data_IF_598899499277
#
_entry.id   IF_598899499277
#
_cell.length_a   1.000
_cell.length_b   1.000
_cell.length_c   1.000
_cell.angle_alpha   90.00
_cell.angle_beta   90.00
_cell.angle_gamma   90.00
#
_symmetry.space_group_name_H-M   'P 1'
#
loop_
_entity.id
_entity.type
_entity.pdbx_description
1 polymer ?
#
# COMPACT_ATOMS: atom_id res chain seq x y z
N UNK A 1 20.27 9.23 11.41
CA UNK A 1 19.94 8.04 11.15
C UNK A 1 18.49 7.73 12.15
N UNK A 2 17.36 8.01 12.42
CA UNK A 2 16.70 7.37 13.22
C UNK A 2 15.57 6.39 12.80
N UNK A 3 16.16 5.14 13.02
CA UNK A 3 16.41 3.81 11.98
C UNK A 3 14.88 3.37 12.85
N UNK A 4 14.32 3.89 14.42
CA UNK A 4 12.93 3.66 14.70
C UNK A 4 11.74 4.36 13.93
N UNK A 5 12.09 5.89 13.56
CA UNK A 5 11.49 6.49 12.94
C UNK A 5 11.09 6.08 11.69
N UNK A 6 12.15 5.43 11.12
CA UNK A 6 11.89 5.00 9.48
C UNK A 6 11.49 3.40 9.13
N UNK A 7 11.17 2.52 10.28
CA UNK A 7 10.46 1.42 10.63
C UNK A 7 8.81 1.80 10.86
N UNK A 8 8.63 2.91 11.35
CA UNK A 8 6.75 3.05 11.48
C UNK A 8 5.91 2.51 10.70
N UNK A 9 6.27 3.47 9.33
CA UNK A 9 5.75 3.37 8.31
C UNK A 9 5.61 1.77 8.23
N UNK A 10 6.36 0.86 7.92
CA UNK A 10 6.55 -0.59 7.79
C UNK A 10 5.84 -1.14 8.42
N UNK A 11 5.82 -1.20 9.91
CA UNK A 11 4.70 -1.81 11.24
C UNK A 11 3.51 -1.37 10.63
N UNK A 12 3.14 -0.25 10.40
CA UNK A 12 1.45 0.01 10.52
C UNK A 12 0.81 -0.17 9.03
N UNK A 13 1.99 -0.12 8.28
CA UNK A 13 1.24 -0.67 6.73
C UNK A 13 1.10 -2.17 6.16
N UNK A 14 2.54 -3.11 7.18
CA UNK A 14 2.39 -4.46 7.21
C UNK A 14 1.44 -5.17 8.08
N UNK A 15 1.05 -4.45 8.94
CA UNK A 15 -0.11 -5.01 10.24
C UNK A 15 -1.31 -4.61 9.71
N UNK A 16 -1.52 -3.60 9.11
CA UNK A 16 -3.53 -3.44 8.20
C UNK A 16 -3.59 -4.41 7.19
N UNK A 17 -3.73 -5.44 6.63
CA UNK A 17 -3.82 -6.53 6.43
C UNK A 17 -4.22 -7.47 7.29
N UNK A 18 -3.63 -7.73 8.22
CA UNK A 18 -3.85 -8.42 9.45
C UNK A 18 -4.94 -8.18 10.20
N UNK A 19 -5.29 -6.58 10.21
CA UNK A 19 -6.56 -6.38 11.20
C UNK A 19 -7.64 -6.59 10.22
N UNK A 20 -7.47 -6.05 9.24
CA UNK A 20 -8.80 -6.25 8.25
C UNK A 20 -9.27 -7.56 8.15
N UNK A 21 -8.49 -8.20 7.72
CA UNK A 21 -8.59 -9.87 7.47
C UNK A 21 -8.92 -10.74 9.03
N UNK A 22 -8.86 -10.16 10.00
CA UNK A 22 -9.19 -10.80 11.36
C UNK A 22 -10.44 -10.09 11.77
N UNK A 23 -11.00 -9.23 11.50
CA UNK A 23 -12.42 -8.21 11.46
C UNK A 23 -13.50 -9.78 11.43
N UNK A 24 -14.47 -9.88 12.09
CA UNK A 24 -15.63 -10.99 11.91
C UNK A 24 -16.28 -9.96 10.67
N UNK A 25 -16.69 -10.86 10.12
CA UNK A 25 -17.47 -10.54 8.58
C UNK A 25 -17.39 -9.33 8.19
N UNK A 26 -15.92 -8.94 8.00
CA UNK A 26 -15.70 -7.81 7.26
C UNK A 26 -15.58 -8.19 5.66
N UNK A 27 -16.15 -7.31 4.65
CA UNK A 27 -16.03 -7.35 3.51
C UNK A 27 -14.93 -6.19 3.14
N UNK A 28 -14.42 -6.30 1.85
CA UNK A 28 -13.99 -5.47 1.21
C UNK A 28 -14.14 -3.65 1.50
N UNK A 29 -15.49 -3.50 1.18
CA UNK A 29 -16.75 -2.43 1.69
C UNK A 29 -16.56 -2.16 2.76
N UNK A 30 -16.46 -2.85 3.85
CA UNK A 30 -16.60 -2.51 5.08
C UNK A 30 -14.89 -2.34 5.25
N UNK A 31 -13.60 -2.51 5.19
CA UNK A 31 -12.11 -2.43 5.26
C UNK A 31 -11.72 -1.04 4.90
N UNK A 32 -12.11 -0.78 3.22
CA UNK A 32 -12.17 0.53 2.62
C UNK A 32 -12.84 1.90 3.48
N UNK A 33 -14.28 1.42 3.69
CA UNK A 33 -14.90 2.36 4.68
C UNK A 33 -14.18 2.61 6.08
N UNK A 34 -13.29 1.68 6.85
CA UNK A 34 -13.17 2.11 8.17
C UNK A 34 -11.52 2.65 7.76
N UNK A 35 -10.50 1.97 6.78
CA UNK A 35 -9.78 2.74 6.40
C UNK A 35 -9.85 4.28 6.30
N UNK A 36 -10.73 4.59 5.31
CA UNK A 36 -11.06 6.11 5.20
C UNK A 36 -11.40 6.75 6.58
N UNK A 37 -12.19 6.24 7.28
CA UNK A 37 -12.52 6.86 8.43
C UNK A 37 -11.16 6.86 9.67
N UNK A 38 -10.58 6.06 9.66
CA UNK A 38 -9.33 5.98 10.81
C UNK A 38 -7.99 6.79 9.86
N UNK A 39 -7.89 6.47 8.65
CA UNK A 39 -7.14 7.48 8.44
C UNK A 39 -7.58 9.04 8.17
N UNK A 40 -8.67 9.56 8.38
CA UNK A 40 -9.41 10.89 8.22
C UNK A 40 -9.34 10.96 10.04
N UNK A 41 -9.78 10.08 11.20
CA UNK A 41 -9.50 10.38 12.44
C UNK A 41 -7.53 10.86 12.35
N UNK A 42 -6.62 10.41 12.32
CA UNK A 42 -5.53 10.86 12.43
C UNK A 42 -5.02 12.18 11.39
N UNK A 43 -5.21 11.80 10.30
CA UNK A 43 -5.48 13.13 9.58
C UNK A 43 -6.18 14.44 10.34
N UNK A 44 -6.80 14.78 10.90
CA UNK A 44 -7.52 15.46 11.99
C UNK A 44 -6.70 15.77 12.89
N UNK A 45 -6.27 14.64 14.12
CA UNK A 45 -5.51 14.83 15.20
C UNK A 45 -4.01 15.63 14.23
N UNK A 46 -3.24 15.01 13.67
CA UNK A 46 -2.10 15.72 13.09
C UNK A 46 -2.19 17.39 12.40
N UNK A 47 -3.65 17.54 11.59
CA UNK A 47 -3.87 18.95 11.77
C UNK A 47 -4.26 19.93 12.43
N UNK A 48 -4.64 19.54 13.99
CA UNK A 48 -5.09 20.05 14.99
C UNK A 48 -3.67 20.53 15.97
N UNK A 49 -2.28 19.20 15.68
CA UNK A 49 -1.61 19.65 16.53
C UNK A 49 -0.46 20.44 15.67
N UNK A 50 -0.67 20.50 14.13
CA UNK A 50 0.08 20.82 13.44
C UNK A 50 -0.20 21.86 12.88
N UNK A 51 -1.31 22.46 12.73
CA UNK A 51 -1.89 23.94 11.90
C UNK A 51 -1.29 24.18 10.84
N UNK A 52 -0.85 23.19 9.62
CA UNK A 52 -0.03 23.27 8.37
C UNK A 52 -1.05 24.09 7.50
N UNK A 53 -0.86 25.39 7.24
CA UNK A 53 -1.42 26.00 5.84
C UNK A 53 -1.66 25.07 4.68
N UNK A 54 -3.29 24.97 4.42
CA UNK A 54 -3.12 24.24 3.34
C UNK A 54 -4.27 25.24 2.23
N UNK A 55 -3.46 26.17 0.42
CA UNK A 55 -3.74 26.34 -0.42
C UNK A 55 -4.77 25.34 -0.45
N UNK A 56 -6.14 26.09 -1.53
CA UNK A 56 -7.07 25.35 -2.29
C UNK A 56 -6.29 24.46 -3.35
N UNK A 57 -5.61 24.88 -3.89
CA UNK A 57 -4.82 24.02 -5.17
C UNK A 57 -4.62 22.67 -4.01
N UNK A 58 -3.30 22.98 -3.33
CA UNK A 58 -3.45 21.72 -2.20
C UNK A 58 -4.04 20.94 -1.97
N UNK A 59 -5.18 21.43 -1.53
CA UNK A 59 -6.21 20.77 -0.91
C UNK A 59 -7.32 20.05 -2.09
N UNK A 60 -7.31 20.31 -3.14
CA UNK A 60 -7.88 19.65 -3.97
C UNK A 60 -7.55 18.28 -4.65
N UNK A 61 -5.90 18.62 -5.30
CA UNK A 61 -4.82 17.67 -5.95
C UNK A 61 -4.75 16.75 -4.71
N UNK A 62 -4.02 17.34 -3.40
CA UNK A 62 -4.29 15.86 -2.68
C UNK A 62 -5.54 15.16 -2.27
N UNK A 63 -6.44 15.98 -2.38
CA UNK A 63 -7.89 14.85 -1.60
C UNK A 63 -8.19 14.01 -3.13
N UNK A 64 -7.91 14.42 -4.37
CA UNK A 64 -8.12 13.50 -5.85
C UNK A 64 -7.23 12.66 -5.41
N UNK A 65 -5.85 12.67 -4.99
CA UNK A 65 -4.57 11.79 -4.85
C UNK A 65 -5.28 10.81 -3.98
N UNK A 66 -5.78 11.64 -3.08
CA UNK A 66 -6.33 10.20 -1.55
C UNK A 66 -7.40 9.38 -2.40
N UNK A 67 -8.45 9.73 -2.91
CA UNK A 67 -9.40 9.30 -3.91
C UNK A 67 -8.93 8.11 -4.99
N UNK A 68 -7.96 8.58 -5.71
CA UNK A 68 -7.16 7.74 -6.62
C UNK A 68 -6.92 6.41 -5.58
N UNK A 69 -6.18 6.54 -4.43
CA UNK A 69 -5.93 5.56 -3.81
C UNK A 69 -6.49 4.66 -3.34
N UNK A 70 -7.86 4.51 -3.33
CA UNK A 70 -9.20 3.95 -2.86
C UNK A 70 -9.08 3.04 -4.07
N UNK A 71 -8.45 3.41 -4.91
CA UNK A 71 -8.72 2.15 -6.63
C UNK A 71 -7.80 0.88 -5.60
N UNK A 72 -6.79 1.16 -5.96
CA UNK A 72 -5.75 0.55 -5.04
C UNK A 72 -5.36 -0.31 -4.20
N UNK A 73 -6.62 0.32 -3.12
CA UNK A 73 -6.79 -0.28 -1.75
C UNK A 73 -7.99 -1.49 -1.95
N UNK A 74 -9.16 -0.95 -2.77
CA UNK A 74 -10.10 -1.78 -2.89
C UNK A 74 -10.06 -3.00 -3.51
N UNK A 75 -8.70 -2.85 -4.83
CA UNK A 75 -8.27 -4.55 -5.25
C UNK A 75 -7.19 -4.90 -4.61
N UNK A 76 -6.47 -4.77 -3.77
CA UNK A 76 -5.52 -5.27 -2.50
C UNK A 76 -6.48 -6.12 -1.55
N UNK A 77 -7.55 -5.28 -1.26
CA UNK A 77 -8.91 -6.08 -0.31
C UNK A 77 -9.47 -7.04 -1.10
N UNK A 78 -9.71 -7.05 -2.22
CA UNK A 78 -10.46 -7.77 -3.44
C UNK A 78 -9.46 -9.38 -3.22
N UNK A 79 -8.48 -8.80 -3.63
CA UNK A 79 -7.47 -10.01 -4.08
C UNK A 79 -7.04 -11.07 -2.67
N UNK A 80 -6.98 -9.95 -1.31
CA UNK A 80 -6.65 -10.81 -0.15
C UNK A 80 -8.05 -11.83 0.07
N UNK A 81 -9.02 -11.73 -0.22
CA UNK A 81 -10.07 -12.60 -0.65
C UNK A 81 -9.98 -13.89 -1.31
N UNK A 82 -9.24 -13.66 -2.49
CA UNK A 82 -9.16 -14.80 -3.70
C UNK A 82 -7.78 -15.42 -3.91
N UNK A 83 -7.08 -14.46 -3.55
CA UNK A 83 -5.61 -15.43 -3.23
C UNK A 83 -5.06 -15.19 -2.24
N UNK A 84 -5.63 -14.98 -0.61
CA UNK A 84 -4.59 -14.42 0.13
C UNK A 84 -3.97 -14.17 0.37
N UNK A 85 -3.42 -12.87 1.44
CA UNK A 85 -2.51 -11.77 1.99
C UNK A 85 -0.70 -12.37 1.46
N UNK A 86 -0.83 -13.40 1.70
CA UNK A 86 0.71 -13.75 1.97
C UNK A 86 1.06 -14.06 0.36
N UNK A 87 0.32 -13.52 -0.43
CA UNK A 87 0.41 -13.64 -1.55
C UNK A 87 0.16 -12.13 -2.55
N UNK A 88 -0.82 -11.43 -1.98
CA UNK A 88 -1.09 -10.50 -2.52
C UNK A 88 -0.48 -9.83 -2.45
N UNK A 89 0.11 -9.22 -1.07
CA UNK A 89 1.13 -8.14 -0.32
C UNK A 89 2.33 -7.80 -1.51
N UNK A 90 3.26 -8.92 -1.79
CA UNK A 90 4.34 -9.08 -2.18
C UNK A 90 3.76 -8.68 -3.92
N UNK A 91 2.88 -9.23 -4.95
CA UNK A 91 2.64 -8.75 -6.10
C UNK A 91 2.29 -7.33 -6.00
N UNK A 92 1.39 -6.85 -4.99
CA UNK A 92 1.37 -5.41 -4.91
C UNK A 92 2.42 -4.23 -4.62
N UNK A 93 2.88 -5.07 -4.02
CA UNK A 93 4.43 -4.17 -3.52
C UNK A 93 5.01 -3.63 -4.61
N UNK A 94 5.54 -5.22 -5.31
CA UNK A 94 6.24 -5.04 -6.63
C UNK A 94 5.72 -4.33 -8.01
N UNK A 95 4.09 -4.79 -7.98
CA UNK A 95 3.94 -3.67 -8.55
C UNK A 95 4.39 -2.23 -8.74
N UNK A 96 3.95 -1.69 -7.53
CA UNK A 96 3.91 -0.44 -7.04
C UNK A 96 5.38 0.03 -7.30
N UNK A 97 6.26 -0.72 -6.62
CA UNK A 97 7.48 -0.25 -6.64
C UNK A 97 7.95 -0.28 -8.57
N UNK A 98 7.82 -1.15 -9.27
CA UNK A 98 8.13 -0.82 -10.49
C UNK A 98 7.27 -0.08 -11.27
N UNK A 99 5.94 0.21 -10.98
CA UNK A 99 5.31 1.53 -11.54
C UNK A 99 5.82 2.99 -11.09
N UNK A 100 5.83 2.81 -9.70
CA UNK A 100 6.87 4.24 -9.34
C UNK A 100 7.65 4.67 -9.69
N UNK A 101 8.83 3.68 -9.90
CA UNK A 101 10.28 3.75 -10.66
C UNK A 101 10.29 4.41 -11.94
N UNK A 102 9.08 3.80 -12.56
CA UNK A 102 8.99 4.00 -14.27
C UNK A 102 8.50 5.06 -14.43
N UNK A 103 7.38 5.89 -13.39
CA UNK A 103 7.49 6.86 -13.38
C UNK A 103 7.77 8.17 -12.85
N UNK A 104 9.14 7.55 -11.44
CA UNK A 104 10.01 8.62 -11.42
C UNK A 104 11.12 8.93 -12.55
N UNK A 105 10.82 7.54 -12.98
CA UNK A 105 12.27 7.90 -14.55
C UNK A 105 11.66 8.70 -15.86
N UNK A 106 10.14 8.59 -16.01
CA UNK A 106 10.04 9.15 -17.53
C UNK A 106 9.18 9.81 -17.39
N UNK A 107 8.37 10.21 -16.60
CA UNK A 107 7.40 11.81 -16.31
C UNK A 107 8.31 12.18 -15.22
N UNK A 108 8.85 12.24 -14.36
CA UNK A 108 9.50 13.39 -13.68
C UNK A 108 11.37 13.49 -14.43
N UNK A 109 11.37 12.60 -14.57
CA UNK A 109 12.51 12.75 -15.19
C UNK A 109 13.97 12.75 -14.11
N UNK A 110 13.54 11.86 -13.18
CA UNK A 110 14.44 11.57 -12.57
C UNK A 110 15.99 10.77 -12.72
N UNK A 111 15.55 10.00 -13.10
CA UNK A 111 17.32 9.58 -14.32
C UNK A 111 18.00 10.55 -15.01
N UNK A 112 18.82 10.70 -14.77
CA UNK A 112 19.77 11.47 -15.43
C UNK A 112 21.30 11.09 -16.01
N UNK A 113 21.47 10.01 -15.14
CA UNK A 113 23.01 9.64 -15.60
C UNK A 113 22.68 8.10 -16.37
N UNK A 114 24.13 7.85 -17.03
CA UNK A 114 23.68 6.28 -17.98
C UNK A 114 23.35 5.41 -16.70
N UNK A 115 24.05 5.51 -15.84
CA UNK A 115 24.43 4.57 -14.32
C UNK A 115 22.64 4.87 -13.57
N UNK A 116 22.06 5.95 -13.68
CA UNK A 116 20.59 5.70 -13.13
C UNK A 116 19.99 4.57 -13.77
N UNK A 117 19.95 4.44 -15.17
CA UNK A 117 19.14 3.82 -16.17
C UNK A 117 19.64 2.51 -16.02
N UNK A 118 20.71 2.39 -15.78
CA UNK A 118 21.85 0.84 -15.38
C UNK A 118 20.85 0.19 -14.45
N UNK A 119 21.36 0.74 -13.33
CA UNK A 119 20.87 0.59 -11.67
C UNK A 119 19.35 0.36 -11.64
N UNK A 120 18.84 1.28 -12.09
CA UNK A 120 17.23 1.28 -12.17
C UNK A 120 17.02 0.02 -12.81
N UNK A 121 16.99 -0.46 -13.78
CA UNK A 121 16.60 -1.01 -14.75
C UNK A 121 17.03 -2.56 -14.27
N UNK A 122 18.20 -2.59 -13.35
CA UNK A 122 18.55 -3.96 -13.28
C UNK A 122 17.64 -3.87 -11.45
N UNK A 123 17.29 -3.09 -11.34
CA UNK A 123 16.72 -2.95 -9.76
C UNK A 123 15.35 -3.75 -10.44
N UNK A 124 14.72 -3.18 -10.96
CA UNK A 124 13.28 -3.57 -11.63
C UNK A 124 12.92 -5.15 -12.31
N UNK A 125 14.05 -5.17 -12.77
CA UNK A 125 14.18 -6.63 -13.19
C UNK A 125 14.26 -8.16 -11.70
N UNK A 126 15.44 -7.07 -10.74
CA UNK A 126 15.06 -8.09 -9.59
C UNK A 126 13.63 -8.23 -8.99
N UNK A 127 13.03 -7.21 -8.90
CA UNK A 127 12.17 -7.03 -7.77
C UNK A 127 10.93 -7.88 -8.97
N UNK A 128 11.08 -7.75 -9.97
CA UNK A 128 10.04 -8.20 -11.07
C UNK A 128 10.32 -10.04 -10.50
N UNK A 129 11.41 -10.65 -11.06
CA UNK A 129 11.90 -11.72 -10.54
C UNK A 129 11.17 -12.23 -9.33
N UNK A 130 11.32 -11.37 -8.16
CA UNK A 130 11.00 -11.28 -6.33
C UNK A 130 9.58 -11.61 -7.17
N UNK A 131 9.03 -10.75 -7.53
CA UNK A 131 7.18 -11.00 -7.49
C UNK A 131 7.00 -12.62 -8.17
N UNK A 132 7.51 -12.65 -9.34
CA UNK A 132 7.29 -14.20 -9.89
C UNK A 132 7.61 -15.12 -8.72
N UNK A 133 8.36 -15.22 -7.80
CA UNK A 133 8.78 -16.12 -7.09
C UNK A 133 7.63 -16.31 -5.46
N UNK A 134 7.47 -14.83 -5.19
CA UNK A 134 6.43 -14.90 -4.04
C UNK A 134 4.83 -15.26 -4.84
N UNK A 135 4.65 -15.68 -6.15
CA UNK A 135 3.79 -16.05 -6.36
C UNK A 135 3.62 -17.15 -6.86
N UNK A 136 4.83 -18.18 -6.86
CA UNK A 136 4.81 -19.31 -7.04
C UNK A 136 3.86 -20.09 -5.95
N UNK A 137 3.38 -21.40 -6.15
CA UNK A 137 2.38 -21.68 -5.68
C UNK A 137 2.57 -23.64 -6.13
N UNK A 138 2.89 -24.63 -5.20
CA UNK A 138 2.65 -25.78 -5.20
C UNK A 138 1.85 -26.73 -6.29
N UNK A 139 1.88 -27.59 -7.16
CA UNK A 139 1.37 -28.42 -7.75
C UNK A 139 0.29 -28.39 -7.13
N UNK A 140 0.44 -29.30 -5.62
CA UNK A 140 -0.73 -29.94 -5.05
C UNK A 140 -1.49 -28.95 -3.99
N UNK A 141 -0.82 -27.81 -3.92
CA UNK A 141 -1.93 -26.80 -3.28
C UNK A 141 -3.46 -26.26 -3.49
N UNK A 142 -4.24 -26.47 -2.80
CA UNK A 142 -5.29 -25.78 -2.89
C UNK A 142 -6.03 -25.42 -3.99
N UNK A 143 -6.45 -25.91 -5.15
CA UNK A 143 -6.40 -24.79 -6.49
C UNK A 143 -7.64 -24.02 -6.27
N UNK A 144 -8.39 -24.07 -5.15
CA UNK A 144 -9.19 -22.81 -4.93
C UNK A 144 -8.11 -21.38 -4.18
N UNK A 145 -6.69 -21.30 -3.98
CA UNK A 145 -5.26 -20.43 -3.62
C UNK A 145 -4.65 -20.29 -4.59
N UNK A 146 -5.20 -20.51 -5.67
CA UNK A 146 -4.60 -20.15 -7.26
C UNK A 146 -4.59 -18.97 -7.59
N UNK A 147 -3.49 -18.19 -7.86
CA UNK A 147 -4.01 -16.72 -8.52
C UNK A 147 -3.84 -17.13 -9.76
N UNK A 148 -5.14 -16.77 -10.30
CA UNK A 148 -5.44 -17.04 -11.82
C UNK A 148 -4.81 -15.42 -12.34
N UNK A 149 -4.57 -15.74 -13.84
CA UNK A 149 -4.01 -14.51 -14.65
C UNK A 149 -4.91 -13.57 -14.67
N UNK A 150 -6.67 -13.59 -14.13
CA UNK A 150 -7.59 -12.77 -13.77
C UNK A 150 -7.21 -12.21 -12.64
N UNK A 151 -6.82 -12.99 -11.58
CA UNK A 151 -6.38 -11.98 -10.34
C UNK A 151 -5.10 -10.90 -10.50
N UNK A 152 -4.24 -11.83 -10.98
CA UNK A 152 -3.02 -10.56 -11.57
C UNK A 152 -3.70 -9.74 -12.45
N UNK A 153 -3.86 -9.39 -13.39
CA UNK A 153 -4.37 -8.43 -14.19
C UNK A 153 -5.54 -7.36 -13.67
N UNK A 154 -6.32 -7.82 -12.59
CA UNK A 154 -7.07 -7.59 -11.99
C UNK A 154 -6.38 -6.46 -10.85
N UNK A 155 -5.12 -7.05 -10.44
CA UNK A 155 -4.31 -6.40 -9.36
C UNK A 155 -3.33 -5.03 -10.11
N UNK A 156 -3.08 -5.10 -11.44
CA UNK A 156 -2.06 -4.45 -12.42
C UNK A 156 -2.76 -3.32 -12.53
N UNK A 157 -4.42 -3.71 -13.02
CA UNK A 157 -5.67 -2.54 -13.58
C UNK A 157 -5.64 -1.54 -12.31
N UNK A 158 -5.71 -2.00 -10.70
CA UNK A 158 -6.05 -1.77 -9.47
C UNK A 158 -5.06 -0.45 -9.47
N UNK A 159 -3.90 -1.16 -9.71
CA UNK A 159 -2.53 -0.73 -9.12
C UNK A 159 -2.22 0.64 -9.45
N UNK A 160 -3.00 0.81 -10.61
CA UNK A 160 -2.93 2.25 -11.34
C UNK A 160 -3.25 3.60 -10.01
N UNK A 161 -4.29 3.56 -8.97
CA UNK A 161 -4.74 4.05 -7.83
C UNK A 161 -3.93 3.84 -7.15
N UNK A 162 -2.98 3.33 -7.05
CA UNK A 162 -1.89 3.95 -5.83
C UNK A 162 -0.48 4.56 -6.95
N UNK A 163 -0.47 4.48 -8.12
CA UNK A 163 0.91 5.03 -9.06
C UNK A 163 0.36 6.40 -9.34
N UNK A 164 -1.31 6.88 -9.22
CA UNK A 164 -1.77 8.10 -9.73
C UNK A 164 -1.58 8.77 -8.15
N UNK A 165 -2.00 7.69 -6.93
CA UNK A 165 -1.90 8.25 -5.65
C UNK A 165 -0.18 8.96 -5.35
N UNK A 166 0.83 8.40 -6.17
CA UNK A 166 1.82 8.66 -5.57
C UNK A 166 2.69 9.45 -6.38
N UNK A 167 2.28 10.07 -7.54
CA UNK A 167 2.45 10.98 -8.34
C UNK A 167 1.82 11.91 -8.52
N UNK A 168 0.50 12.21 -7.87
CA UNK A 168 0.07 13.54 -7.93
C UNK A 168 0.30 14.40 -7.30
N UNK A 169 0.53 14.25 -5.90
CA UNK A 169 1.43 14.90 -4.90
C UNK A 169 2.82 15.73 -5.59
N UNK A 170 3.38 14.94 -6.52
CA UNK A 170 4.71 15.74 -7.04
C UNK A 170 4.40 16.85 -7.65
N UNK A 171 3.06 16.42 -8.46
CA UNK A 171 2.86 17.73 -9.83
C UNK A 171 2.81 19.66 -8.94
N UNK A 172 2.78 18.90 -7.69
CA UNK A 172 2.37 20.49 -6.77
C UNK A 172 3.46 20.95 -5.79
N UNK A 173 3.95 21.98 -5.65
CA UNK A 173 5.31 22.11 -4.88
C UNK A 173 4.13 22.47 -3.25
N UNK A 174 4.17 21.56 -2.25
CA UNK A 174 3.57 21.75 -1.35
C UNK A 174 4.50 20.65 0.08
N UNK A 175 4.51 21.33 1.26
CA UNK A 175 4.78 20.81 2.24
C UNK A 175 3.76 19.26 2.46
N UNK A 176 4.77 18.49 2.47
CA UNK A 176 4.03 17.05 2.43
C UNK A 176 2.79 16.88 4.22
N UNK A 177 2.82 17.55 5.38
CA UNK A 177 2.05 18.10 5.92
C UNK A 177 0.89 18.64 5.65
N UNK A 178 1.23 19.56 4.92
CA UNK A 178 -0.50 20.24 4.56
C UNK A 178 -1.21 19.63 3.55
N UNK A 179 -0.90 18.37 2.41
CA UNK A 179 -1.37 17.32 1.83
C UNK A 179 -2.20 16.43 2.90
N UNK A 180 -1.55 16.32 3.98
CA UNK A 180 -2.13 15.09 4.42
C UNK A 180 -3.26 14.66 4.78
N UNK A 181 -3.83 15.82 5.77
CA UNK A 181 -5.62 15.59 5.82
C UNK A 181 -6.18 15.92 4.53
N UNK A 182 -6.20 16.66 3.68
CA UNK A 182 -6.96 16.14 2.33
C UNK A 182 -6.47 14.96 1.52
N UNK A 183 -5.59 14.49 1.76
CA UNK A 183 -5.57 12.95 0.92
C UNK A 183 -6.80 12.42 1.68
N UNK A 184 -5.84 12.03 3.15
CA UNK A 184 -6.97 11.37 4.11
C UNK A 184 -8.51 11.16 3.98
N UNK A 185 -8.93 12.81 3.51
CA UNK A 185 -10.39 12.88 3.21
C UNK A 185 -10.33 12.19 2.02
N UNK A 186 -9.46 12.41 0.89
CA UNK A 186 -9.74 11.64 -0.43
C UNK A 186 -10.11 10.01 0.01
N UNK A 187 -9.61 9.73 0.97
CA UNK A 187 -9.32 8.20 0.81
C UNK A 187 -10.97 7.98 1.59
N UNK A 188 -11.23 8.32 2.22
CA UNK A 188 -12.39 8.35 2.73
C UNK A 188 -14.27 8.65 1.58
N UNK A 189 -13.89 10.46 1.10
CA UNK A 189 -14.41 10.15 -0.33
C UNK A 189 -14.28 9.25 -1.25
N UNK A 190 -13.28 8.34 -1.75
CA UNK A 190 -13.21 7.63 -2.54
C UNK A 190 -13.55 6.06 -2.06
N UNK A 191 -13.99 6.26 -0.97
CA UNK A 191 -14.51 4.64 -0.18
C UNK A 191 -15.76 4.91 0.07
N UNK A 192 -16.16 6.11 0.06
CA UNK A 192 -17.92 6.75 0.04
C UNK A 192 -18.52 6.30 -1.52
N UNK A 193 -17.58 6.77 -2.44
CA UNK A 193 -17.97 6.58 -3.91
C UNK A 193 -18.14 5.40 -4.15
N UNK A 194 -17.15 4.46 -3.27
CA UNK A 194 -17.44 3.34 -3.96
C UNK A 194 -18.39 2.41 -3.65
N UNK A 195 -18.84 2.60 -2.12
CA UNK A 195 -20.15 2.09 -1.24
C UNK A 195 -20.92 2.42 -2.20
N UNK A 196 -21.50 3.92 -2.65
CA UNK A 196 -22.66 4.21 -3.25
C UNK A 196 -22.70 3.57 -4.32
N UNK A 197 -21.82 3.27 -5.19
CA UNK A 197 -21.35 3.22 -6.81
C UNK A 197 -21.81 1.11 -6.67
N UNK A 198 -20.77 0.73 -5.78
CA UNK A 198 -21.22 -0.45 -5.96
C UNK A 198 -22.21 -0.80 -5.18
N UNK A 199 -23.14 -0.26 -5.00
CA UNK A 199 -24.37 -0.39 -3.93
C UNK A 199 -24.03 -1.56 -2.81
N UNK A 200 -23.27 -0.97 -2.21
CA UNK A 200 -22.84 -1.47 -1.13
C UNK A 200 -22.39 -0.70 0.38
N UNK A 201 -23.70 0.27 0.26
CA UNK A 201 -24.04 1.44 1.67
C UNK A 201 -24.24 0.34 2.89
N UNK A 202 -24.85 -0.93 2.89
CA UNK A 202 -24.50 -1.59 4.28
C UNK A 202 -23.20 -1.81 4.56
N UNK A 203 -22.09 -1.12 4.56
CA UNK A 203 -21.30 -1.25 5.04
C UNK A 203 -21.28 0.16 5.98
N UNK A 204 -22.26 0.85 5.68
CA UNK A 204 -22.19 2.35 7.09
C UNK A 204 -22.70 2.14 8.24
N UNK A 205 -23.32 0.64 8.26
CA UNK A 205 -24.59 0.30 9.05
C UNK A 205 -24.11 -1.11 10.10
N UNK A 206 -22.89 -1.95 9.40
CA UNK A 206 -21.84 -3.05 9.61
C UNK A 206 -21.07 -2.56 10.95
N UNK A 207 -21.17 -3.49 11.85
CA UNK A 207 -19.91 -3.12 12.87
C UNK A 207 -18.81 -3.54 12.75
N UNK A 208 -18.41 -4.41 11.44
CA UNK A 208 -17.14 -4.69 10.92
C UNK A 208 -16.69 -3.36 10.59
N UNK A 209 -17.32 -2.07 9.77
CA UNK A 209 -16.76 -1.35 8.84
C UNK A 209 -16.19 -0.39 10.51
N UNK A 210 -16.20 -0.48 11.58
CA UNK A 210 -16.24 0.61 12.31
C UNK A 210 -14.86 -0.39 13.43
N UNK A 211 -14.53 -1.74 13.13
CA UNK A 211 -14.03 -2.41 13.59
C UNK A 211 -12.43 -2.05 12.59
N UNK A 212 -12.83 -2.30 11.26
CA UNK A 212 -11.61 -1.68 10.51
C UNK A 212 -10.95 0.01 10.52
N UNK A 213 -11.78 0.47 11.30
CA UNK A 213 -10.96 2.17 12.09
C UNK A 213 -9.79 1.82 12.22
N UNK A 214 -9.44 0.86 12.84
CA UNK A 214 -7.94 0.18 13.71
C UNK A 214 -7.30 0.06 12.30
N UNK A 215 -7.60 -0.31 11.65
CA UNK A 215 -7.03 -0.80 10.07
C UNK A 215 -6.36 0.97 9.64
N UNK A 216 -7.24 1.57 9.50
CA UNK A 216 -7.52 3.21 8.93
C UNK A 216 -6.24 4.00 10.26
N UNK A 217 -6.16 3.62 11.58
CA UNK A 217 -5.54 4.13 12.57
C UNK A 217 -4.03 3.96 12.34
N UNK A 218 -4.05 2.35 12.16
CA UNK A 218 -2.56 1.98 11.72
C UNK A 218 -1.75 2.46 10.44
N UNK A 219 -2.80 2.49 9.30
CA UNK A 219 -2.82 3.26 8.04
C UNK A 219 -1.99 4.93 8.32
N UNK A 220 -3.10 5.72 8.88
CA UNK A 220 -2.75 6.89 8.59
C UNK A 220 -1.58 7.68 9.65
N UNK A 221 -1.26 6.31 10.61
CA UNK A 221 0.33 6.59 11.58
C UNK A 221 1.32 6.27 10.42
N UNK A 222 1.31 5.37 9.91
CA UNK A 222 2.15 4.75 9.32
C UNK A 222 2.55 6.07 8.20
N UNK A 223 1.13 6.63 7.43
CA UNK A 223 1.22 7.68 6.41
C UNK A 223 2.13 8.97 6.81
N UNK A 224 1.59 9.06 8.18
CA UNK A 224 2.23 10.74 8.55
C UNK A 224 3.90 10.16 9.61
N UNK A 225 3.87 8.97 10.06
CA UNK A 225 5.38 8.75 10.19
C UNK A 225 6.17 8.81 9.02
N UNK A 226 5.73 8.36 7.62
CA UNK A 226 6.86 8.42 6.75
C UNK A 226 6.80 9.96 6.21
N UNK A 227 6.06 10.51 6.62
CA UNK A 227 6.23 11.99 6.06
C UNK A 227 7.71 12.29 7.11
N UNK A 228 7.49 12.47 8.80
CA UNK A 228 8.24 12.60 9.53
C UNK A 228 9.60 11.98 8.79
N UNK A 229 9.56 10.81 8.58
CA UNK A 229 11.11 9.33 7.84
C UNK A 229 11.41 10.47 6.93
N UNK A 230 10.79 10.84 6.21
CA UNK A 230 11.36 11.48 4.82
C UNK A 230 12.00 13.09 5.21
N UNK A 231 11.47 13.29 5.93
CA UNK A 231 12.20 14.72 6.53
C UNK A 231 13.24 14.06 7.47
N UNK A 232 13.02 13.55 8.32
CA UNK A 232 14.82 13.21 9.04
C UNK A 232 15.69 12.64 8.43
N UNK A 233 15.36 11.60 7.61
CA UNK A 233 16.29 10.19 7.06
C UNK A 233 16.38 10.40 5.60
N UNK A 234 16.07 11.33 4.95
CA UNK A 234 15.54 11.71 3.54
C UNK A 234 14.36 10.55 3.17
N UNK A 235 13.60 11.05 1.75
CA UNK A 235 12.56 10.26 1.00
C UNK A 235 13.20 8.99 0.83
N UNK A 236 14.38 8.69 0.26
CA UNK A 236 15.11 7.22 -0.22
C UNK A 236 15.07 6.24 0.72
N UNK A 237 15.39 7.07 2.01
CA UNK A 237 15.74 6.25 2.74
C UNK A 237 14.27 5.80 3.63
N UNK A 238 13.29 6.47 4.00
CA UNK A 238 12.14 6.16 4.55
C UNK A 238 11.16 5.24 3.53
N UNK A 239 11.22 5.66 2.29
CA UNK A 239 10.66 4.83 1.17
C UNK A 239 11.04 3.59 1.78
N UNK A 240 12.54 2.84 1.41
CA UNK A 240 13.33 1.78 1.51
C UNK A 240 12.74 1.04 2.58
N UNK A 241 12.98 1.52 3.70
CA UNK A 241 12.25 1.07 4.99
C UNK A 241 11.02 0.58 5.34
N UNK A 242 9.95 1.58 4.69
CA UNK A 242 8.55 1.35 4.48
C UNK A 242 8.94 0.43 3.18
N UNK A 243 9.06 -0.25 2.67
CA UNK A 243 8.71 -1.45 1.79
C UNK A 243 9.05 -2.75 2.65
N UNK A 244 9.43 -2.74 3.96
CA UNK A 244 9.35 -4.00 4.53
C UNK A 244 8.14 -4.19 4.94
N UNK A 245 7.55 -3.41 4.98
CA UNK A 245 6.40 -4.03 5.52
C UNK A 245 5.29 -4.92 5.02
N UNK A 246 6.04 -5.49 3.76
CA UNK A 246 5.64 -6.22 2.81
C UNK A 246 6.07 -7.70 3.08
N UNK A 247 7.62 -7.51 3.61
CA UNK A 247 7.89 -8.92 4.71
C UNK A 247 6.49 -9.11 5.90
N UNK A 248 6.31 -8.42 6.49
CA UNK A 248 5.45 -7.84 8.07
C UNK A 248 4.25 -8.84 7.34
N UNK A 249 3.86 -8.12 6.89
CA UNK A 249 2.12 -8.51 5.90
C UNK A 249 2.11 -10.13 5.83
N UNK A 250 3.11 -10.52 4.64
CA UNK A 250 3.53 -11.70 4.43
C UNK A 250 3.81 -12.61 5.07
N UNK A 251 4.66 -12.47 6.17
CA UNK A 251 4.78 -13.48 7.46
C UNK A 251 3.44 -13.82 7.76
N UNK A 252 3.19 -12.62 8.44
CA UNK A 252 2.14 -12.64 9.42
C UNK A 252 0.86 -13.33 8.43
N UNK A 253 0.83 -12.93 7.21
CA UNK A 253 -0.68 -13.50 6.46
C UNK A 253 -0.30 -15.48 6.27
N UNK A 254 0.81 -15.63 6.65
CA UNK A 254 1.40 -16.97 6.86
C UNK A 254 0.90 -17.73 8.03
N UNK A 255 1.46 -16.88 9.11
CA UNK A 255 1.31 -17.26 10.63
C UNK A 255 -0.15 -16.80 11.20
N UNK A 256 -0.67 -15.70 11.30
CA UNK A 256 -1.63 -15.19 11.95
C UNK A 256 -3.03 -15.34 10.55
N UNK A 257 -3.18 -15.19 9.74
CA UNK A 257 -4.43 -15.64 9.22
C UNK A 257 -4.56 -17.23 8.99
N UNK A 258 -3.14 -17.85 8.65
CA UNK A 258 -3.00 -19.58 8.92
C UNK A 258 -2.99 -19.89 7.24
N UNK A 259 -2.71 -18.88 6.24
CA UNK A 259 -2.12 -19.10 5.08
C UNK A 259 -0.77 -19.76 4.93
N UNK A 260 -0.95 -20.91 5.71
CA UNK A 260 0.72 -21.56 5.76
C UNK A 260 1.04 -21.86 4.29
N UNK A 261 2.57 -21.45 4.00
CA UNK A 261 3.38 -22.04 3.38
C UNK A 261 4.38 -23.48 3.76
N UNK A 262 4.20 -24.00 3.09
CA UNK A 262 5.29 -25.11 2.85
C UNK A 262 6.25 -25.27 1.87
N UNK A 263 7.38 -26.36 1.99
CA UNK A 263 8.31 -26.93 0.83
C UNK A 263 9.12 -25.90 0.04
N UNK A 264 8.49 -26.20 -1.17
CA UNK A 264 9.52 -24.90 -2.13
C UNK A 264 8.74 -24.14 -2.08
N UNK A 265 7.41 -23.91 -1.78
CA UNK A 265 6.75 -22.77 -1.40
C UNK A 265 6.91 -21.80 -1.06
N UNK A 266 7.11 -21.85 0.31
CA UNK A 266 8.21 -21.18 1.61
C UNK A 266 9.03 -20.72 1.04
N UNK A 267 10.21 -21.44 0.48
CA UNK A 267 11.36 -21.24 -0.05
C UNK A 267 11.23 -19.87 -1.39
N UNK A 268 10.76 -20.11 -2.24
CA UNK A 268 10.55 -19.28 -3.34
C UNK A 268 9.89 -18.01 -2.47
N UNK A 269 8.73 -17.84 -1.92
CA UNK A 269 8.31 -16.91 -1.12
C UNK A 269 9.55 -15.95 -0.37
N UNK A 270 10.36 -16.73 0.44
CA UNK A 270 11.30 -16.04 1.12
C UNK A 270 12.46 -15.67 0.50
N UNK A 271 12.77 -16.21 -0.57
CA UNK A 271 13.46 -15.75 -1.74
C UNK A 271 13.10 -14.60 -2.70
N UNK A 272 11.83 -14.38 -2.90
CA UNK A 272 11.39 -13.42 -3.50
C UNK A 272 11.17 -12.34 -3.05
N UNK A 273 10.83 -12.72 -1.60
CA UNK A 273 11.04 -11.14 -0.32
C UNK A 273 12.12 -10.83 -0.54
N UNK A 274 13.10 -11.26 -0.15
CA UNK A 274 14.74 -10.94 -0.33
C UNK A 274 14.95 -10.33 -1.59
N UNK A 275 14.84 -10.63 -2.49
CA UNK A 275 14.52 -9.98 -3.84
C UNK A 275 14.06 -7.98 -3.94
N UNK A 276 12.59 -8.65 -3.47
CA UNK A 276 12.02 -7.54 -3.50
C UNK A 276 12.69 -6.25 -2.83
N UNK A 277 13.28 -6.40 -1.19
CA UNK A 277 13.84 -5.63 -0.73
C UNK A 277 15.47 -5.47 -1.51
N UNK A 278 15.72 -6.35 -1.67
CA UNK A 278 17.81 -6.01 -2.38
C UNK A 278 17.08 -4.88 -4.20
N UNK A 279 16.01 -4.85 -4.31
CA UNK A 279 15.79 -4.15 -5.60
C UNK A 279 14.91 -2.63 -4.97
N UNK A 280 14.68 -2.83 -3.74
CA UNK A 280 13.90 -1.45 -3.59
C UNK A 280 15.41 -0.91 -2.84
N UNK A 281 16.38 -1.35 -2.28
CA UNK A 281 17.17 -0.63 -1.73
C UNK A 281 18.37 0.07 -3.03
N UNK A 282 18.50 -1.07 -4.21
CA UNK A 282 19.42 -0.85 -5.47
C UNK A 282 18.76 0.75 -6.08
#
# INVERSE_FOLDING_TARGET
MNIIIALLPAIGWGIMPWIVNKVPASKPANQILGVGLGATLVGIIVTIAKQPATSLPVFLISLLSGAFWTIGQIGQFISFTKIGVSKTMPISTGLQLVGNTLIGALIFSEWHSQNDFLFGSIALLIIIVGVILTAYTEKDADESKKATKKDFLFLILTTVGYLVYSAFPKTISANAESMFLPQTLGILLGAIIYLLFSKQQVAFKQKASYLDIFAGIAFGIAAYTYIISAQLNGVTNAFIYGQLSVIISTLGGMTLLGEKQEGKELLTTLAGLALIVVGAVL
#
